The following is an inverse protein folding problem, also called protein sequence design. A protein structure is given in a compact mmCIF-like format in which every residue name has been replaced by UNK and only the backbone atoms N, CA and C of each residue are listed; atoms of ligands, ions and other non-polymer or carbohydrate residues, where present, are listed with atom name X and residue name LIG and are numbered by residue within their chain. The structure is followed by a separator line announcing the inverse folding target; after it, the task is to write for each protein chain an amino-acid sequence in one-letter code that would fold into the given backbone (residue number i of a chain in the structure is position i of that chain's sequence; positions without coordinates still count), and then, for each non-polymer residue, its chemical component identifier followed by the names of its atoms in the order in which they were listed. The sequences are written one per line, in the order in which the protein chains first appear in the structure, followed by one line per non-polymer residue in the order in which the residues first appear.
data_IF_646713430714
#
_entry.id   IF_646713430714
#
_cell.length_a   1.000
_cell.length_b   1.000
_cell.length_c   1.000
_cell.angle_alpha   90.00
_cell.angle_beta   90.00
_cell.angle_gamma   90.00
#
_symmetry.space_group_name_H-M   'P 1'
#
loop_
_entity.id
_entity.type
_entity.pdbx_description
1 polymer ?
#
# COMPACT_ATOMS: atom_id res chain seq x y z
N UNK A 1 42.32 29.51 -52.73
CA UNK A 1 41.53 29.08 -54.21
C UNK A 1 41.04 27.67 -54.57
N UNK A 2 39.88 27.58 -54.03
CA UNK A 2 38.53 27.16 -55.08
C UNK A 2 39.13 26.31 -56.57
N UNK A 3 38.89 25.07 -56.78
CA UNK A 3 38.09 24.17 -57.79
C UNK A 3 37.82 22.97 -57.20
N UNK A 4 36.15 23.45 -57.33
CA UNK A 4 35.28 22.41 -57.61
C UNK A 4 35.23 21.40 -59.04
N UNK A 5 35.04 20.49 -58.91
CA UNK A 5 33.87 19.49 -60.25
C UNK A 5 34.49 18.24 -60.39
N UNK A 6 33.57 16.94 -60.35
CA UNK A 6 31.90 17.28 -60.16
C UNK A 6 32.26 15.12 -60.54
N UNK A 7 31.08 14.50 -60.43
CA UNK A 7 30.22 13.68 -61.01
C UNK A 7 31.81 12.38 -61.03
N UNK A 8 31.01 11.11 -60.64
CA UNK A 8 29.57 9.82 -61.56
C UNK A 8 29.22 9.20 -60.44
N UNK A 9 28.31 8.88 -60.74
CA UNK A 9 26.96 7.42 -60.50
C UNK A 9 27.37 6.33 -59.29
N UNK A 10 26.56 6.15 -58.62
CA UNK A 10 26.36 4.76 -58.55
C UNK A 10 24.87 4.57 -58.36
N UNK A 11 24.31 4.64 -58.49
CA UNK A 11 22.62 4.58 -58.40
C UNK A 11 22.42 2.84 -58.12
N UNK A 12 22.35 2.66 -56.67
CA UNK A 12 21.37 0.94 -56.63
C UNK A 12 20.68 1.41 -55.73
N UNK A 13 19.54 1.38 -56.44
CA UNK A 13 17.78 0.45 -55.57
C UNK A 13 18.37 -0.65 -55.10
N UNK A 14 17.87 -0.42 -53.82
CA UNK A 14 16.79 -1.89 -52.96
C UNK A 14 16.67 -1.17 -52.12
N UNK A 15 15.01 -1.73 -52.01
CA UNK A 15 14.05 -1.25 -51.17
C UNK A 15 14.75 -2.14 -49.71
N UNK A 16 14.81 -1.74 -48.58
CA UNK A 16 14.60 -2.68 -47.29
C UNK A 16 14.68 -1.49 -46.01
N UNK A 17 13.44 -1.58 -45.15
CA UNK A 17 12.96 -1.90 -43.78
C UNK A 17 13.57 -0.36 -43.34
N UNK A 18 12.45 0.33 -42.96
CA UNK A 18 12.40 1.10 -41.75
C UNK A 18 13.00 0.46 -40.45
N UNK A 19 14.05 0.74 -40.11
CA UNK A 19 14.41 0.17 -38.89
C UNK A 19 14.57 1.56 -38.12
N UNK A 20 13.19 2.24 -37.41
CA UNK A 20 12.79 2.58 -36.00
C UNK A 20 13.82 2.00 -35.42
N UNK A 21 14.20 3.04 -34.51
CA UNK A 21 15.16 3.36 -33.60
C UNK A 21 14.24 2.96 -32.25
N UNK A 22 14.13 1.48 -31.84
CA UNK A 22 13.24 0.79 -31.04
C UNK A 22 14.08 1.48 -29.68
N UNK A 23 13.36 2.08 -28.99
CA UNK A 23 13.66 2.81 -27.95
C UNK A 23 13.93 1.14 -26.82
N UNK A 24 14.91 1.03 -26.36
CA UNK A 24 14.97 -0.30 -25.68
C UNK A 24 13.79 -0.41 -24.21
N UNK A 25 12.66 -0.91 -24.47
CA UNK A 25 11.92 -1.12 -23.33
C UNK A 25 13.38 -0.98 -22.05
N UNK A 26 13.67 -0.19 -21.49
CA UNK A 26 13.90 -0.50 -20.14
C UNK A 26 13.31 -1.39 -18.88
N UNK A 27 13.58 -2.55 -19.33
CA UNK A 27 13.48 -3.45 -18.80
C UNK A 27 12.74 -3.27 -17.02
N UNK A 28 11.52 -3.00 -16.81
CA UNK A 28 10.62 -1.97 -15.79
C UNK A 28 10.64 -3.57 -15.07
N UNK A 29 11.57 -4.22 -13.59
CA UNK A 29 11.41 -4.42 -12.92
C UNK A 29 10.03 -4.92 -12.62
N UNK A 30 9.29 -5.77 -12.38
CA UNK A 30 7.46 -5.82 -11.64
C UNK A 30 7.92 -5.03 -10.72
N UNK A 31 7.24 -3.75 -10.57
CA UNK A 31 7.25 -3.30 -9.50
C UNK A 31 6.56 -4.20 -8.13
N UNK A 32 7.18 -4.46 -7.33
CA UNK A 32 6.97 -5.64 -6.51
C UNK A 32 7.88 -6.49 -5.64
N UNK A 33 9.34 -7.06 -7.14
CA UNK A 33 10.03 -7.66 -7.14
C UNK A 33 11.41 -7.15 -6.17
N UNK A 34 11.78 -8.17 -4.93
CA UNK A 34 12.84 -7.10 -4.12
C UNK A 34 14.04 -6.75 -5.18
N UNK A 35 14.71 -5.10 -4.94
CA UNK A 35 15.88 -5.12 -5.46
C UNK A 35 17.17 -5.60 -5.29
N UNK A 36 18.04 -6.19 -5.94
CA UNK A 36 19.48 -6.29 -5.85
C UNK A 36 19.95 -5.36 -4.05
N UNK A 37 19.87 -4.29 -4.02
CA UNK A 37 20.09 -3.94 -2.62
C UNK A 37 19.52 -4.64 -1.20
N UNK A 38 17.99 -5.26 -1.37
CA UNK A 38 17.47 -5.75 -0.47
C UNK A 38 17.88 -7.43 -0.45
N UNK A 39 17.87 -7.74 -1.48
CA UNK A 39 18.52 -9.55 -1.38
C UNK A 39 19.18 -9.27 -2.41
N UNK A 40 21.04 -9.84 -1.55
CA UNK A 40 21.85 -10.00 -2.42
C UNK A 40 21.84 -11.30 -3.36
N UNK A 41 22.36 -11.58 -5.02
CA UNK A 41 22.73 -12.67 -5.13
C UNK A 41 22.89 -13.90 -4.75
N UNK A 42 23.92 -14.01 -3.79
CA UNK A 42 24.20 -14.97 -2.35
C UNK A 42 23.42 -15.79 -1.90
N UNK A 43 21.70 -15.18 -1.62
CA UNK A 43 20.52 -15.17 -0.76
C UNK A 43 19.65 -15.87 -1.65
N UNK A 44 19.84 -15.57 -2.96
CA UNK A 44 18.95 -16.19 -4.07
C UNK A 44 18.96 -18.01 -4.83
N UNK A 45 17.97 -18.71 -4.22
CA UNK A 45 18.57 -20.24 -5.12
C UNK A 45 17.82 -19.87 -6.54
N UNK A 46 18.29 -20.40 -7.83
CA UNK A 46 17.58 -20.13 -9.04
C UNK A 46 16.93 -21.29 -9.04
N UNK A 47 16.21 -21.73 -9.34
CA UNK A 47 15.32 -22.71 -10.35
C UNK A 47 14.65 -22.58 -11.21
N UNK A 48 14.53 -24.24 -11.96
CA UNK A 48 13.89 -23.98 -13.17
C UNK A 48 12.51 -22.95 -13.87
N UNK A 49 11.76 -22.55 -12.39
CA UNK A 49 10.62 -21.67 -12.71
C UNK A 49 11.19 -20.30 -12.65
N UNK A 50 12.64 -19.72 -12.05
CA UNK A 50 13.24 -18.18 -11.53
C UNK A 50 13.35 -18.33 -10.04
N UNK A 51 13.59 -17.02 -9.40
CA UNK A 51 14.63 -16.84 -8.01
C UNK A 51 13.48 -17.81 -6.92
N UNK A 52 13.52 -18.41 -6.67
CA UNK A 52 13.44 -18.48 -4.84
C UNK A 52 13.91 -18.44 -4.25
N UNK A 53 12.92 -17.71 -2.90
CA UNK A 53 13.38 -16.82 -2.04
C UNK A 53 13.08 -17.35 -0.83
N UNK A 54 14.33 -17.65 0.67
CA UNK A 54 13.82 -18.42 1.46
C UNK A 54 12.44 -17.94 2.47
N UNK A 55 12.73 -16.95 2.56
CA UNK A 55 11.95 -15.76 3.62
C UNK A 55 10.95 -15.21 2.42
N UNK A 56 10.69 -15.04 1.78
CA UNK A 56 9.64 -14.80 0.46
C UNK A 56 8.51 -16.08 0.33
N UNK A 57 7.50 -15.46 0.59
CA UNK A 57 6.39 -16.36 -0.12
C UNK A 57 5.88 -15.27 -0.17
N UNK A 58 5.49 -14.80 -1.79
CA UNK A 58 4.31 -14.59 -2.62
C UNK A 58 2.99 -15.70 -2.39
N UNK A 59 2.13 -15.18 -1.64
CA UNK A 59 1.17 -16.52 -1.45
C UNK A 59 -0.11 -15.81 -2.39
N UNK A 60 0.02 -16.19 -3.51
CA UNK A 60 -0.75 -16.05 -4.77
C UNK A 60 -1.96 -16.58 -4.48
N UNK A 61 -2.47 -17.47 -3.75
CA UNK A 61 -3.82 -18.45 -3.32
C UNK A 61 -5.00 -17.79 -2.93
N UNK A 62 -4.88 -17.00 -2.20
CA UNK A 62 -6.43 -15.85 -1.16
C UNK A 62 -5.93 -14.89 -1.47
N UNK A 63 -5.20 -14.11 -2.07
CA UNK A 63 -5.29 -12.25 -2.67
C UNK A 63 -5.22 -11.98 -1.23
N UNK A 64 -5.51 -10.71 -1.39
CA UNK A 64 -4.82 -9.20 0.34
C UNK A 64 -5.80 -9.62 0.98
N UNK A 65 -5.66 -9.69 1.90
CA UNK A 65 -6.59 -8.88 3.20
C UNK A 65 -7.28 -7.86 3.55
N UNK A 66 -8.27 -7.26 4.27
CA UNK A 66 -8.65 -5.90 4.27
C UNK A 66 -9.19 -5.73 5.77
N UNK A 67 -8.49 -5.55 6.85
CA UNK A 67 -8.80 -6.03 8.24
C UNK A 67 -8.81 -4.35 9.09
N UNK A 68 -9.52 -4.50 9.19
CA UNK A 68 -10.37 -3.57 10.63
C UNK A 68 -10.63 -3.91 12.38
N UNK A 69 -10.24 -2.77 12.58
CA UNK A 69 -10.66 -2.82 14.30
C UNK A 69 -11.14 -0.72 14.69
N UNK A 70 -12.31 -1.48 15.59
CA UNK A 70 -13.35 0.06 15.82
C UNK A 70 -13.49 -0.18 17.25
N UNK A 71 -13.87 1.43 17.74
CA UNK A 71 -14.86 1.58 19.16
C UNK A 71 -13.99 0.54 20.12
N UNK A 72 -14.42 -0.10 21.00
CA UNK A 72 -13.57 -0.79 22.39
C UNK A 72 -12.56 -1.67 22.01
N UNK A 73 -12.65 -2.91 20.58
CA UNK A 73 -11.33 -3.26 20.31
C UNK A 73 -9.92 -2.88 20.34
N UNK A 74 -9.99 -1.34 20.03
CA UNK A 74 -9.12 -0.26 19.58
C UNK A 74 -8.20 -0.06 21.46
N UNK A 75 -9.13 -0.28 22.93
CA UNK A 75 -8.79 0.06 23.99
C UNK A 75 -7.76 -0.73 24.40
N UNK A 76 -7.25 -2.18 23.74
CA UNK A 76 -6.34 -3.20 24.52
C UNK A 76 -5.71 -3.40 22.90
N UNK A 77 -6.14 -3.15 21.64
CA UNK A 77 -5.49 -3.74 20.62
C UNK A 77 -4.27 -2.85 19.74
N UNK A 78 -4.27 -1.93 20.55
CA UNK A 78 -3.26 -1.36 19.60
C UNK A 78 -2.06 -1.08 20.54
N UNK A 79 -1.10 -1.23 19.38
CA UNK A 79 0.68 -1.73 20.39
C UNK A 79 0.86 -0.53 20.15
N UNK A 80 0.95 -0.40 21.95
CA UNK A 80 1.64 1.38 22.24
C UNK A 80 3.06 1.91 21.46
N UNK A 81 2.75 2.18 20.66
CA UNK A 81 4.07 2.62 20.00
C UNK A 81 3.39 4.08 19.32
N UNK A 82 4.02 4.95 19.60
CA UNK A 82 3.59 6.41 19.93
C UNK A 82 2.46 7.07 20.17
N UNK A 83 2.58 6.61 21.61
CA UNK A 83 1.67 7.56 22.55
C UNK A 83 2.20 9.23 22.55
N UNK A 84 1.22 10.02 22.20
CA UNK A 84 0.72 11.45 22.84
C UNK A 84 -0.13 11.52 21.62
N UNK A 85 -1.15 11.79 20.89
CA UNK A 85 -2.08 12.65 21.85
C UNK A 85 -3.59 12.25 21.91
N UNK A 86 -4.06 11.20 21.52
CA UNK A 86 -5.23 10.77 20.86
C UNK A 86 -6.14 9.34 21.35
N UNK A 87 -7.14 9.01 21.63
CA UNK A 87 -8.05 7.75 21.90
C UNK A 87 -8.09 7.01 20.43
N UNK A 88 -7.93 6.32 20.07
CA UNK A 88 -7.75 5.22 18.85
C UNK A 88 -9.38 5.09 19.03
N UNK A 89 -10.01 5.24 17.71
CA UNK A 89 -11.40 5.49 17.16
C UNK A 89 -11.68 3.98 15.81
N UNK A 90 -10.77 4.26 15.61
CA UNK A 90 -10.57 3.14 13.83
C UNK A 90 -9.15 2.99 13.67
N UNK A 91 -9.33 1.73 12.95
CA UNK A 91 -8.01 1.24 12.24
C UNK A 91 -8.30 0.15 10.74
N UNK A 92 -7.67 0.56 9.84
CA UNK A 92 -7.35 -0.63 8.95
C UNK A 92 -6.40 -0.87 8.32
N UNK A 93 -5.65 -1.86 7.59
CA UNK A 93 -4.90 -2.22 7.26
C UNK A 93 -4.99 -3.42 6.25
N UNK A 94 -4.01 -3.37 5.39
CA UNK A 94 -3.78 -4.51 4.04
C UNK A 94 -2.91 -5.35 4.82
N UNK A 95 -2.90 -6.79 4.48
CA UNK A 95 -2.29 -7.42 4.96
C UNK A 95 -2.52 -9.02 3.73
N UNK A 96 -1.42 -9.44 3.98
CA UNK A 96 -1.20 -11.01 2.98
C UNK A 96 -1.91 -12.09 3.79
N UNK A 97 -1.79 -13.36 3.20
CA UNK A 97 -2.39 -14.46 3.45
C UNK A 97 -1.38 -14.84 4.97
N UNK A 98 -0.20 -14.39 5.25
CA UNK A 98 0.85 -14.69 6.51
C UNK A 98 0.35 -13.14 7.57
N UNK A 99 -0.39 -12.40 7.39
CA UNK A 99 -0.99 -11.10 8.20
C UNK A 99 0.49 -10.63 8.13
N UNK A 100 1.13 -10.54 7.11
CA UNK A 100 2.41 -9.25 7.01
C UNK A 100 1.28 -8.01 6.33
N UNK A 101 2.17 -7.08 6.67
CA UNK A 101 1.80 -5.87 5.91
C UNK A 101 2.08 -5.62 4.73
N UNK A 102 0.81 -4.93 4.44
CA UNK A 102 1.00 -4.78 2.60
C UNK A 102 0.84 -2.83 2.42
N UNK A 103 0.54 -2.63 1.11
CA UNK A 103 0.52 -1.01 0.90
C UNK A 103 -0.32 -0.48 2.16
N UNK A 104 -0.19 0.41 2.93
CA UNK A 104 -1.16 0.64 3.91
C UNK A 104 -2.19 1.62 3.14
N UNK A 105 -3.36 1.61 3.81
CA UNK A 105 -4.98 2.16 3.25
C UNK A 105 -4.73 3.74 3.60
N UNK A 106 -5.30 4.53 2.69
CA UNK A 106 -5.17 5.69 2.57
C UNK A 106 -6.56 5.83 3.74
N UNK A 107 -6.11 6.76 4.43
CA UNK A 107 -7.56 7.23 5.53
C UNK A 107 -7.59 9.38 5.19
N UNK A 108 -8.74 9.33 4.57
CA UNK A 108 -8.87 11.15 3.85
C UNK A 108 -10.23 11.16 5.35
N UNK A 109 -10.31 12.35 6.21
CA UNK A 109 -10.84 12.81 7.07
C UNK A 109 -12.21 13.46 6.44
N UNK A 110 -13.24 13.21 6.14
CA UNK A 110 -14.39 14.22 5.82
C UNK A 110 -15.37 14.94 6.67
N UNK A 111 -15.46 14.48 7.47
CA UNK A 111 -15.98 15.53 8.63
C UNK A 111 -15.26 14.86 10.28
N UNK A 112 -15.49 15.64 10.89
CA UNK A 112 -14.87 15.43 12.85
C UNK A 112 -16.09 16.24 13.24
N UNK A 113 -16.27 16.11 14.62
CA UNK A 113 -16.86 16.65 15.65
C UNK A 113 -16.44 17.76 15.90
N UNK A 114 -17.07 19.26 16.39
CA UNK A 114 -16.31 20.22 17.16
C UNK A 114 -15.61 20.05 18.46
N UNK A 115 -14.79 20.57 19.02
CA UNK A 115 -14.39 20.31 20.05
C UNK A 115 -13.04 19.53 20.23
N UNK A 116 -12.44 19.11 18.78
CA UNK A 116 -10.97 18.05 18.65
C UNK A 116 -11.06 17.79 17.02
N UNK A 117 -9.60 16.95 17.46
CA UNK A 117 -8.90 16.77 15.92
C UNK A 117 -8.88 15.60 15.73
N UNK A 118 -8.75 14.99 14.49
CA UNK A 118 -8.84 13.65 14.01
C UNK A 118 -7.22 13.46 13.36
N UNK A 119 -6.37 12.54 14.02
CA UNK A 119 -4.88 12.56 13.46
C UNK A 119 -4.97 10.94 12.34
N UNK A 120 -4.69 10.63 11.69
CA UNK A 120 -4.07 9.62 10.80
C UNK A 120 -3.07 9.11 11.32
N UNK A 121 -2.20 8.15 11.82
CA UNK A 121 -1.31 8.01 11.74
C UNK A 121 -0.71 6.13 11.71
N UNK A 122 0.58 5.94 11.06
CA UNK A 122 0.94 4.69 11.30
C UNK A 122 0.70 3.98 12.49
N UNK A 123 0.24 2.90 12.77
CA UNK A 123 0.54 2.09 13.75
C UNK A 123 -0.12 0.61 13.50
N UNK A 124 0.26 -0.46 14.96
CA UNK A 124 -0.06 -1.64 15.03
C UNK A 124 -1.72 -1.13 15.49
N UNK A 125 -2.37 -2.42 15.43
CA UNK A 125 -3.56 -2.98 16.25
C UNK A 125 -4.10 -4.36 15.82
N UNK A 126 -5.28 -4.83 16.71
CA UNK A 126 -5.29 -6.30 16.31
C UNK A 126 -6.40 -6.31 15.53
N UNK A 127 -6.55 -6.77 14.42
CA UNK A 127 -7.44 -7.09 13.66
C UNK A 127 -8.76 -7.87 14.70
N UNK A 128 -9.86 -7.30 14.37
CA UNK A 128 -11.24 -7.47 15.11
C UNK A 128 -12.27 -7.34 13.94
N UNK A 129 -12.14 -7.09 12.73
CA UNK A 129 -13.24 -7.69 11.50
C UNK A 129 -12.09 -7.09 10.05
N UNK A 130 -12.90 -8.15 9.50
CA UNK A 130 -12.35 -7.34 7.66
C UNK A 130 -13.49 -6.33 6.55
N UNK A 131 -13.09 -5.63 5.96
CA UNK A 131 -13.59 -5.04 4.81
C UNK A 131 -13.99 -5.97 3.29
N UNK A 132 -13.08 -6.92 3.58
CA UNK A 132 -12.83 -8.02 2.24
C UNK A 132 -11.69 -8.73 2.75
N UNK A 133 -11.32 -9.95 1.81
CA UNK A 133 -10.53 -10.93 1.81
C UNK A 133 -10.34 -12.18 3.13
N UNK A 134 -9.04 -12.18 3.52
CA UNK A 134 -9.22 -13.36 4.62
C UNK A 134 -9.26 -12.92 5.92
N UNK A 135 -10.27 -13.65 6.39
CA UNK A 135 -10.34 -14.21 7.88
C UNK A 135 -9.52 -14.66 8.84
N UNK A 136 -8.53 -14.77 8.31
CA UNK A 136 -7.11 -15.69 9.43
C UNK A 136 -6.25 -14.68 10.03
N UNK A 137 -6.64 -13.47 9.67
CA UNK A 137 -5.62 -12.44 10.78
C UNK A 137 -6.74 -11.76 12.07
N UNK A 138 -7.72 -12.51 11.73
CA UNK A 138 -8.85 -11.96 13.35
C UNK A 138 -8.09 -12.68 14.40
N UNK A 139 -7.91 -11.56 15.58
CA UNK A 139 -7.14 -11.52 16.42
C UNK A 139 -5.80 -11.39 16.59
N UNK A 140 -5.10 -11.31 15.25
CA UNK A 140 -3.98 -11.34 15.46
C UNK A 140 -3.21 -9.17 15.59
N UNK A 141 -2.08 -9.44 15.65
CA UNK A 141 -1.64 -7.84 15.58
C UNK A 141 -1.09 -7.54 14.33
N UNK A 142 -1.82 -6.80 13.50
CA UNK A 142 -1.37 -6.12 12.32
C UNK A 142 -0.61 -4.24 12.03
N UNK A 143 -0.12 -4.19 11.20
CA UNK A 143 0.27 -2.89 10.66
C UNK A 143 -0.67 -2.60 9.92
N UNK A 144 -1.06 -0.97 9.80
CA UNK A 144 -1.98 -0.52 9.20
C UNK A 144 -2.25 1.36 9.35
N UNK A 145 -3.22 1.77 9.19
CA UNK A 145 -3.71 3.23 9.47
C UNK A 145 -4.63 3.42 10.53
N UNK A 146 -3.52 3.89 11.40
CA UNK A 146 -4.79 4.39 12.97
C UNK A 146 -5.59 5.92 12.74
N UNK A 147 -6.53 5.80 13.37
CA UNK A 147 -7.34 6.94 13.23
C UNK A 147 -7.48 7.41 15.02
N UNK A 148 -6.85 8.98 15.51
CA UNK A 148 -6.83 8.77 16.75
C UNK A 148 -8.28 10.08 16.36
N UNK A 149 -8.66 9.78 17.71
CA UNK A 149 -9.66 11.96 18.01
C UNK A 149 -8.69 12.12 19.12
N UNK A 150 -8.26 13.62 19.17
CA UNK A 150 -7.65 14.55 20.22
C UNK A 150 -9.17 15.66 20.30
N UNK A 151 -9.11 16.01 21.66
CA UNK A 151 -10.22 16.88 22.32
C UNK A 151 -11.33 16.08 22.68
N UNK A 152 -12.23 16.89 23.47
CA UNK A 152 -13.48 16.53 23.47
C UNK A 152 -14.82 17.01 23.33
N UNK A 153 -14.74 15.34 22.78
CA UNK A 153 -16.10 15.54 21.63
C UNK A 153 -17.66 15.35 22.44
N UNK A 154 -18.24 15.90 21.82
CA UNK A 154 -19.53 16.06 22.08
C UNK A 154 -20.73 14.92 22.14
N UNK A 155 -21.42 14.65 23.31
CA UNK A 155 -22.27 13.20 23.33
C UNK A 155 -23.11 12.73 21.68
N UNK A 156 -22.40 11.68 21.40
CA UNK A 156 -23.05 11.50 19.91
C UNK A 156 -22.15 11.71 18.61
N UNK A 157 -20.66 12.38 19.34
CA UNK A 157 -20.10 13.09 18.04
C UNK A 157 -19.87 11.79 17.54
N UNK A 158 -19.65 12.37 16.19
CA UNK A 158 -18.94 11.25 14.82
C UNK A 158 -17.92 11.45 13.66
N UNK A 159 -16.84 11.16 13.07
CA UNK A 159 -16.15 11.20 12.45
C UNK A 159 -16.35 10.13 11.15
N UNK A 160 -16.69 10.88 10.45
CA UNK A 160 -17.22 10.40 9.05
C UNK A 160 -15.11 10.34 8.41
N UNK A 161 -14.95 9.41 8.14
CA UNK A 161 -13.53 8.76 7.16
C UNK A 161 -14.02 8.45 5.44
N UNK A 162 -13.41 8.59 4.45
CA UNK A 162 -13.34 7.55 3.25
C UNK A 162 -11.69 7.12 3.68
N UNK A 163 -12.13 5.83 3.50
CA UNK A 163 -10.87 4.25 3.37
C UNK A 163 -10.83 4.53 2.19
N UNK A 164 -9.28 4.23 1.37
CA UNK A 164 -9.34 4.10 0.05
C UNK A 164 -8.27 3.02 0.48
N UNK A 165 -8.13 1.52 -0.18
CA UNK A 165 -7.29 0.39 -0.50
C UNK A 165 -6.87 1.31 -2.06
N UNK A 166 -5.74 1.28 -1.96
CA UNK A 166 -4.76 1.80 -3.47
C UNK A 166 -4.77 0.50 -4.55
N UNK A 167 -4.78 -0.61 -4.31
CA UNK A 167 -4.28 -1.78 -4.59
C UNK A 167 -5.13 -2.34 -4.97
N UNK A 168 -6.91 -1.69 -4.67
CA UNK A 168 -7.87 -1.95 -5.75
C UNK A 168 -8.60 -0.90 -6.25
N UNK A 169 -7.55 0.06 -6.35
CA UNK A 169 -8.45 1.84 -6.39
C UNK A 169 -10.39 1.42 -5.71
N UNK A 170 -10.39 1.04 -5.05
CA UNK A 170 -11.41 1.52 -4.12
C UNK A 170 -11.70 1.97 -2.48
N UNK A 171 -12.70 2.40 -2.70
CA UNK A 171 -12.71 3.15 -2.03
C UNK A 171 -14.40 3.31 -0.62
N UNK A 172 -14.69 3.44 0.48
CA UNK A 172 -15.90 3.54 1.17
C UNK A 172 -15.73 4.52 2.09
N UNK A 173 -17.14 5.09 2.76
CA UNK A 173 -17.13 6.32 3.65
C UNK A 173 -17.53 5.28 5.03
N UNK A 174 -16.96 5.43 5.93
CA UNK A 174 -16.80 4.95 7.33
C UNK A 174 -17.65 6.12 8.57
N UNK A 175 -18.70 5.89 8.91
CA UNK A 175 -18.59 6.48 9.95
C UNK A 175 -18.27 5.76 11.42
N UNK A 176 -17.70 7.07 12.44
CA UNK A 176 -17.60 6.07 13.24
C UNK A 176 -17.46 7.10 14.78
N UNK A 177 -18.06 6.22 15.87
CA UNK A 177 -18.58 7.08 17.13
C UNK A 177 -17.12 7.50 17.65
N UNK A 178 -17.32 8.75 18.39
CA UNK A 178 -16.38 9.59 19.06
C UNK A 178 -16.91 8.91 20.87
N UNK A 179 -16.74 7.82 21.37
CA UNK A 179 -16.72 7.93 22.83
C UNK A 179 -16.93 9.09 23.06
N UNK A 180 -17.93 9.72 24.24
CA UNK A 180 -17.96 10.91 25.02
C UNK A 180 -16.96 11.16 26.22
N UNK A 181 -16.80 11.59 26.96
CA UNK A 181 -16.22 11.79 27.90
C UNK A 181 -14.94 11.47 27.66
N UNK A 182 -13.84 12.04 27.14
CA UNK A 182 -12.78 12.31 27.31
C UNK A 182 -12.46 13.78 27.85
#
# INVERSE_FOLDING_TARGET
MKRTLRCALSAFVLAGTALAGSALPALAWPEGLPTPEQYPLRDRLFGSGGAFFPNYSMPSEYGLGFVIASGPSLNGGVVKGSARAGLPVFATGTVDFNCQAEERPKITVLSAPAGGKVVVTPGMFVAAGTDAGSTKCLGQPVSGAVVRYVGRAPQGGTIALRVTYPHLGAWYDHVVPVPAGL
#
